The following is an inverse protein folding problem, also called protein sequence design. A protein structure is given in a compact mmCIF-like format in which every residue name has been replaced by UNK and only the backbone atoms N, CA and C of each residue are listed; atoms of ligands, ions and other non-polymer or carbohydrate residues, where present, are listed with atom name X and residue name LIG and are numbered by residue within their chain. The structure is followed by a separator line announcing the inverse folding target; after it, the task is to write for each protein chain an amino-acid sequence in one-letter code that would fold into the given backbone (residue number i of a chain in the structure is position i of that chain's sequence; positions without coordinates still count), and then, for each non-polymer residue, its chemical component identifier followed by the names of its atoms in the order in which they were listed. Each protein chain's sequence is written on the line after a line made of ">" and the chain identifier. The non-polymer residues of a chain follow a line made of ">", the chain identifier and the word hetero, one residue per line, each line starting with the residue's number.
data_IF_020091978370
#
_entry.id   IF_020091978370
#
_cell.length_a   1.000
_cell.length_b   1.000
_cell.length_c   1.000
_cell.angle_alpha   90.00
_cell.angle_beta   90.00
_cell.angle_gamma   90.00
#
_symmetry.space_group_name_H-M   'P 1'
#
loop_
_entity.id
_entity.type
_entity.pdbx_description
1 polymer ?
#
# COMPACT_ATOMS: atom_id res chain seq x y z
N UNK A 1 -5.79 8.28 11.70
CA UNK A 1 -4.39 9.38 11.62
C UNK A 1 -5.10 9.47 10.02
N UNK A 2 -4.93 10.69 9.37
CA UNK A 2 -5.14 10.70 8.15
C UNK A 2 -3.42 10.71 7.65
N UNK A 3 -3.39 10.50 6.51
CA UNK A 3 -2.24 10.06 5.46
C UNK A 3 -1.85 11.85 4.95
N UNK A 4 -0.42 11.89 4.89
CA UNK A 4 0.39 13.37 5.05
C UNK A 4 0.33 13.69 4.51
N UNK A 5 0.07 13.18 2.94
CA UNK A 5 -0.02 14.10 1.77
C UNK A 5 0.88 14.36 1.45
N UNK A 6 2.61 14.30 1.72
CA UNK A 6 3.75 15.04 1.17
C UNK A 6 4.60 13.86 0.82
N UNK A 7 5.64 14.18 -0.13
CA UNK A 7 6.61 13.29 -0.70
C UNK A 7 7.58 12.49 0.35
N UNK A 8 7.22 11.46 0.48
CA UNK A 8 8.41 10.50 1.42
C UNK A 8 9.07 10.36 0.87
N UNK A 9 10.08 9.69 1.57
CA UNK A 9 11.84 9.41 1.84
C UNK A 9 11.85 8.28 0.47
N UNK A 10 11.25 7.21 0.33
CA UNK A 10 11.08 6.49 -0.80
C UNK A 10 11.40 7.18 -1.87
N UNK A 11 10.76 8.08 -2.36
CA UNK A 11 10.65 8.82 -3.60
C UNK A 11 12.62 9.15 -3.40
N UNK A 12 13.25 9.22 -2.21
CA UNK A 12 14.84 9.72 -2.60
C UNK A 12 15.79 8.38 -3.04
N UNK A 13 14.63 7.74 -2.53
CA UNK A 13 15.69 6.24 -2.13
C UNK A 13 15.45 5.12 -3.52
N UNK A 14 14.46 5.81 -4.39
CA UNK A 14 14.26 4.71 -5.48
C UNK A 14 15.71 4.85 -6.84
N UNK A 15 15.59 6.45 -6.89
CA UNK A 15 17.12 6.40 -7.52
C UNK A 15 18.22 6.78 -6.81
N UNK A 16 18.48 6.88 -5.51
CA UNK A 16 20.04 6.52 -4.81
C UNK A 16 20.48 4.67 -5.10
N UNK A 17 19.58 4.02 -5.17
CA UNK A 17 19.55 2.60 -5.25
C UNK A 17 19.84 2.23 -7.08
N UNK A 18 19.54 3.44 -8.09
CA UNK A 18 18.82 2.81 -9.21
C UNK A 18 18.29 2.42 -9.93
N UNK A 19 17.18 2.39 -8.69
CA UNK A 19 15.69 1.86 -9.65
C UNK A 19 15.00 2.92 -9.93
N UNK A 20 14.08 2.30 -10.47
CA UNK A 20 12.66 3.08 -10.80
C UNK A 20 11.44 2.77 -10.58
N UNK A 21 10.49 3.45 -10.62
CA UNK A 21 9.44 2.87 -9.72
C UNK A 21 8.82 1.65 -10.32
N UNK A 22 8.80 1.43 -11.33
CA UNK A 22 8.33 0.16 -12.50
C UNK A 22 9.04 -0.78 -12.33
N UNK A 23 10.55 -0.83 -11.66
CA UNK A 23 10.90 -1.77 -10.81
C UNK A 23 10.29 -2.15 -9.69
N UNK A 24 10.78 -1.37 -9.20
CA UNK A 24 9.72 -1.23 -7.49
C UNK A 24 8.08 -1.91 -7.63
N UNK A 25 7.61 -1.31 -8.79
CA UNK A 25 6.36 -2.31 -8.57
C UNK A 25 6.26 -3.51 -8.99
N UNK A 26 7.04 -3.98 -10.02
CA UNK A 26 7.79 -5.11 -10.16
C UNK A 26 7.75 -6.50 -8.80
N UNK A 27 9.11 -5.75 -8.10
CA UNK A 27 9.49 -6.55 -7.17
C UNK A 27 8.33 -6.56 -5.91
N UNK A 28 7.46 -5.69 -5.75
CA UNK A 28 6.59 -5.62 -5.07
C UNK A 28 5.29 -6.36 -5.62
N UNK A 29 4.82 -6.52 -6.37
CA UNK A 29 3.92 -7.33 -7.38
C UNK A 29 3.01 -6.71 -7.58
N UNK A 30 3.12 -5.18 -7.71
CA UNK A 30 1.97 -4.19 -8.23
C UNK A 30 2.49 -2.98 -8.98
N UNK A 31 1.49 -2.07 -9.45
CA UNK A 31 1.66 -1.45 -10.22
C UNK A 31 2.52 0.16 -10.19
N UNK A 32 3.01 0.95 -10.87
CA UNK A 32 3.74 2.25 -11.07
C UNK A 32 2.91 3.58 -10.07
N UNK A 33 1.59 3.21 -10.30
CA UNK A 33 0.39 4.22 -9.66
C UNK A 33 0.70 3.83 -8.09
N UNK A 34 0.69 2.85 -7.49
CA UNK A 34 0.76 2.12 -6.53
C UNK A 34 2.19 3.19 -5.45
N UNK A 35 3.00 2.47 -6.34
CA UNK A 35 4.57 3.35 -5.96
C UNK A 35 4.63 4.77 -6.04
N UNK A 36 4.16 5.59 -6.41
CA UNK A 36 3.78 6.70 -6.84
C UNK A 36 3.20 7.47 -6.03
N UNK A 37 1.75 6.56 -5.62
CA UNK A 37 0.68 6.93 -4.51
C UNK A 37 1.73 6.75 -2.93
N UNK A 38 2.46 6.07 -3.12
CA UNK A 38 3.44 5.68 -1.27
C UNK A 38 4.76 6.51 -1.61
N UNK A 39 5.29 6.85 -2.67
CA UNK A 39 5.91 8.45 -2.76
C UNK A 39 5.70 9.44 -2.34
N UNK A 40 4.09 9.80 -2.52
CA UNK A 40 3.86 11.12 -2.43
C UNK A 40 2.81 11.01 -1.33
N UNK A 41 3.03 10.10 -0.38
CA UNK A 41 2.07 9.80 1.02
C UNK A 41 0.74 9.61 0.86
N UNK A 42 0.00 9.15 0.08
CA UNK A 42 -1.27 9.14 -0.61
C UNK A 42 -1.81 8.20 -0.04
N UNK A 43 -0.73 6.73 0.22
CA UNK A 43 -1.69 5.63 1.12
C UNK A 43 -0.48 4.94 1.46
N UNK A 44 -1.47 4.25 2.59
CA UNK A 44 -0.51 3.62 3.58
C UNK A 44 -0.03 2.41 2.78
N UNK A 45 1.35 1.64 2.78
CA UNK A 45 1.59 0.38 2.33
C UNK A 45 1.16 -0.98 3.44
N UNK A 46 1.04 -2.28 2.95
CA UNK A 46 0.63 -2.63 3.29
C UNK A 46 1.40 -3.78 4.40
N UNK A 47 0.96 -4.45 5.36
CA UNK A 47 2.20 -5.28 5.68
C UNK A 47 3.10 -6.17 4.78
N UNK A 48 2.88 -6.78 3.81
CA UNK A 48 3.69 -7.29 2.73
C UNK A 48 3.99 -6.41 1.91
N UNK A 49 4.05 -5.08 1.26
CA UNK A 49 4.67 -4.13 0.83
C UNK A 49 5.88 -3.36 1.50
N UNK A 50 5.61 -3.77 2.69
CA UNK A 50 6.54 -3.10 4.38
C UNK A 50 7.68 -3.96 4.20
N UNK A 51 7.19 -5.43 4.26
CA UNK A 51 8.29 -6.62 4.57
C UNK A 51 8.86 -6.43 2.98
N UNK A 52 8.52 -6.36 1.92
CA UNK A 52 9.61 -6.09 0.62
C UNK A 52 10.16 -5.28 0.19
N UNK A 53 9.19 -4.19 0.69
CA UNK A 53 10.21 -2.92 0.99
C UNK A 53 12.06 -2.99 1.58
N UNK A 54 11.39 -3.14 2.74
CA UNK A 54 12.56 -3.43 3.33
C UNK A 54 13.85 -4.72 2.76
N UNK A 55 13.31 -6.13 2.66
CA UNK A 55 14.00 -6.72 1.94
C UNK A 55 15.04 -5.63 0.40
N UNK A 56 14.12 -5.25 -0.02
CA UNK A 56 14.64 -4.77 -1.35
C UNK A 56 16.04 -3.53 -0.99
N UNK A 57 15.39 -2.59 -0.21
CA UNK A 57 16.11 -1.69 0.14
C UNK A 57 17.10 -1.82 1.20
N UNK A 58 16.96 -2.76 1.84
CA UNK A 58 17.94 -3.33 2.98
C UNK A 58 18.17 -2.30 4.11
N UNK A 59 17.20 -1.57 3.95
CA UNK A 59 16.66 -0.38 5.23
C UNK A 59 15.52 -0.70 6.06
N UNK A 60 15.36 -0.41 7.21
CA UNK A 60 14.03 -0.62 8.09
C UNK A 60 13.04 0.76 7.02
N UNK A 61 12.05 0.44 7.57
CA UNK A 61 10.83 0.53 6.42
C UNK A 61 10.48 2.37 7.28
N UNK A 62 10.57 2.37 8.65
CA UNK A 62 11.08 3.67 8.75
C UNK A 62 12.11 5.10 8.53
N UNK A 63 12.74 4.65 7.97
CA UNK A 63 13.46 5.51 6.52
C UNK A 63 12.78 5.76 5.74
N UNK A 64 11.95 4.73 5.26
CA UNK A 64 11.58 5.21 3.57
C UNK A 64 10.36 5.70 3.64
N UNK A 65 9.55 5.93 5.44
CA UNK A 65 8.72 6.57 5.37
C UNK A 65 8.13 7.10 6.95
N UNK A 66 7.50 8.10 6.73
CA UNK A 66 7.37 9.01 7.95
C UNK A 66 6.41 7.98 9.10
N UNK A 67 6.29 8.09 10.45
CA UNK A 67 5.39 7.59 10.72
C UNK A 67 4.16 7.09 10.99
N UNK A 68 3.88 8.58 9.89
CA UNK A 68 2.45 8.62 9.78
C UNK A 68 1.58 7.62 8.71
N UNK A 69 2.98 6.99 8.21
CA UNK A 69 2.44 6.25 6.99
C UNK A 69 2.35 4.86 7.66
N UNK A 70 3.31 4.59 8.68
CA UNK A 70 3.25 3.27 9.30
C UNK A 70 2.46 2.91 10.47
N UNK A 71 1.36 3.61 10.47
CA UNK A 71 0.32 4.02 11.14
C UNK A 71 -0.42 2.33 11.50
N UNK A 72 -0.75 1.68 10.44
CA UNK A 72 -1.59 0.40 10.27
C UNK A 72 -0.36 -0.48 9.86
N UNK A 73 1.09 -0.40 9.95
CA UNK A 73 1.93 -1.86 10.01
C UNK A 73 1.46 -3.15 10.68
N UNK A 74 0.97 -2.78 11.56
CA UNK A 74 1.07 -3.77 12.82
C UNK A 74 -0.71 -3.90 13.12
N UNK A 75 -1.84 -3.77 12.17
CA UNK A 75 -3.07 -3.82 12.17
C UNK A 75 -3.70 -2.80 12.88
N UNK A 76 -4.90 -2.98 13.12
CA UNK A 76 -6.29 -3.61 11.54
C UNK A 76 -6.40 -2.23 10.22
N UNK A 77 -6.58 -2.00 9.57
CA UNK A 77 -6.17 -1.60 8.58
C UNK A 77 -7.48 -1.05 8.46
N UNK A 78 -7.08 0.32 8.33
CA UNK A 78 -8.51 1.35 8.00
C UNK A 78 -9.71 0.88 7.26
N UNK A 79 -10.80 0.59 7.82
CA UNK A 79 -12.19 0.76 7.36
C UNK A 79 -12.36 1.15 5.77
N UNK A 80 -12.71 0.97 4.61
CA UNK A 80 -12.38 1.48 3.38
C UNK A 80 -13.52 2.47 3.42
N UNK A 81 -13.38 3.73 3.19
CA UNK A 81 -14.34 4.81 2.86
C UNK A 81 -14.99 5.16 1.62
N UNK A 82 -15.99 5.95 1.68
CA UNK A 82 -16.20 6.12 0.10
C UNK A 82 -16.53 4.65 -0.49
N UNK A 83 -16.41 5.28 -1.85
CA UNK A 83 -16.69 4.33 -2.81
C UNK A 83 -15.72 2.68 -3.02
N UNK A 84 -15.12 2.78 -2.43
CA UNK A 84 -14.07 1.86 -2.02
C UNK A 84 -14.91 0.94 -0.93
N UNK A 85 -15.89 1.43 0.59
CA UNK A 85 -16.89 0.81 0.86
C UNK A 85 -17.60 0.14 0.24
N UNK A 86 -18.30 0.87 -0.64
CA UNK A 86 -19.57 0.60 -1.27
C UNK A 86 -18.86 -0.83 -2.42
N UNK A 87 -18.13 -0.97 -2.91
CA UNK A 87 -17.11 -1.84 -3.50
C UNK A 87 -16.90 -3.27 -2.68
N UNK A 88 -16.47 -3.13 -1.46
CA UNK A 88 -15.96 -4.19 -0.77
C UNK A 88 -17.69 -4.46 -0.05
N UNK A 89 -18.53 -4.03 -0.03
CA UNK A 89 -19.97 -4.42 0.45
C UNK A 89 -20.34 -5.14 -1.06
N UNK A 90 -20.33 -4.46 -2.10
CA UNK A 90 -20.72 -5.47 -3.20
C UNK A 90 -20.10 -6.66 -3.68
N UNK A 91 -18.80 -6.87 -2.92
CA UNK A 91 -17.80 -8.05 -3.21
C UNK A 91 -18.56 -9.00 -2.36
N UNK A 92 -18.97 -8.47 -0.69
CA UNK A 92 -19.25 -8.95 -0.21
C UNK A 92 -20.90 -9.78 -0.47
N UNK A 93 -21.69 -9.41 -0.98
CA UNK A 93 -23.06 -9.52 -1.69
C UNK A 93 -23.13 -10.44 -2.59
N UNK A 94 -21.87 -10.19 -3.31
CA UNK A 94 -21.68 -11.38 -4.82
C UNK A 94 -21.20 -12.56 -4.56
N UNK A 95 -20.17 -12.72 -2.73
CA UNK A 95 -20.22 -13.92 -2.38
C UNK A 95 -21.39 -14.39 -1.63
N UNK A 96 -21.87 -13.77 -1.07
CA UNK A 96 -23.20 -14.57 -0.21
C UNK A 96 -24.31 -15.18 -1.11
N UNK A 97 -24.63 -14.11 -2.82
CA UNK A 97 -25.20 -14.69 -3.56
C UNK A 97 -24.82 -15.73 -3.85
N UNK A 98 -23.34 -16.05 -4.50
CA UNK A 98 -22.91 -17.32 -5.20
C UNK A 98 -22.99 -18.56 -4.11
N UNK A 99 -22.92 -18.39 -2.80
CA UNK A 99 -23.01 -19.31 -1.81
C UNK A 99 -24.58 -19.83 -1.62
N UNK A 100 -25.52 -18.79 -1.92
CA UNK A 100 -26.79 -19.22 -1.71
C UNK A 100 -27.25 -20.32 -3.03
N UNK A 101 -26.68 -19.63 -4.14
CA UNK A 101 -27.11 -20.50 -5.50
C UNK A 101 -26.33 -21.81 -5.60
N UNK A 102 -25.50 -22.16 -4.94
CA UNK A 102 -24.91 -22.93 -5.52
C UNK A 102 -25.53 -24.46 -4.09
N UNK A 103 -26.52 -24.52 -3.59
CA UNK A 103 -27.38 -25.19 -3.11
C UNK A 103 -28.11 -25.52 -3.50
#
# INVERSE_FOLDING_TARGET
>A
MALPHRRQQLAKFIPFHDLTPALVAKALGTDSTRIKNLCRGGAYPSPDEIVALEKLFGLPVEVLFEPEMLAYRNGPWPAPRGGAALRADLDRLHAQVAAEAGE
#
